data_IF_737224728599
#
_entry.id   IF_737224728599
#
_cell.length_a   1.000
_cell.length_b   1.000
_cell.length_c   1.000
_cell.angle_alpha   90.00
_cell.angle_beta   90.00
_cell.angle_gamma   90.00
#
_symmetry.space_group_name_H-M   'P 1'
#
loop_
_entity.id
_entity.type
_entity.pdbx_description
1 polymer ?
#
# COMPACT_ATOMS: atom_id res chain seq x y z
N UNK A 1 -15.77 -10.44 11.81
CA UNK A 1 -14.65 -10.05 10.09
C UNK A 1 -13.57 -11.00 9.61
N UNK A 2 -13.35 -11.85 8.76
CA UNK A 2 -12.35 -12.97 8.30
C UNK A 2 -10.72 -12.50 8.32
N UNK A 3 -10.00 -12.62 9.00
CA UNK A 3 -8.32 -12.25 8.79
C UNK A 3 -7.80 -13.10 7.86
N UNK A 4 -8.05 -13.97 7.40
CA UNK A 4 -7.39 -14.88 6.25
C UNK A 4 -7.00 -14.11 5.00
N UNK A 5 -5.75 -14.19 5.04
CA UNK A 5 -5.11 -13.46 3.83
C UNK A 5 -4.68 -13.89 2.89
N UNK A 6 -5.31 -13.60 1.65
CA UNK A 6 -5.17 -14.48 -0.08
C UNK A 6 -4.34 -13.56 -0.20
N UNK A 7 -3.73 -14.35 -1.79
CA UNK A 7 -3.15 -13.27 -2.79
C UNK A 7 -4.19 -13.76 -4.18
N UNK A 8 -3.76 -12.58 -5.16
CA UNK A 8 -4.48 -12.81 -6.58
C UNK A 8 -3.73 -12.46 -7.54
N UNK A 9 -3.49 -12.69 -8.85
CA UNK A 9 -2.98 -12.47 -9.47
C UNK A 9 -3.79 -11.74 -10.65
N UNK A 10 -2.99 -10.69 -11.57
CA UNK A 10 -3.93 -9.99 -12.21
C UNK A 10 -3.21 -10.07 -14.12
N UNK A 11 -3.63 -10.44 -15.10
CA UNK A 11 -2.65 -10.92 -16.17
C UNK A 11 -3.53 -9.66 -17.18
N UNK A 12 -2.88 -9.13 -18.22
CA UNK A 12 -3.40 -8.53 -19.59
C UNK A 12 -4.28 -9.11 -19.95
N UNK A 13 -5.29 -8.65 -20.52
CA UNK A 13 -5.81 -9.40 -21.82
C UNK A 13 -6.05 -8.16 -22.80
N UNK A 14 -6.43 -8.69 -24.02
CA UNK A 14 -5.81 -7.89 -25.16
C UNK A 14 -6.67 -7.05 -25.53
N UNK A 15 -8.01 -6.33 -24.99
CA UNK A 15 -8.40 -5.15 -24.68
C UNK A 15 -7.71 -4.16 -23.59
N UNK A 16 -7.25 -3.10 -23.46
CA UNK A 16 -6.53 -1.75 -22.95
C UNK A 16 -8.12 -1.48 -22.36
N UNK A 17 -7.79 -1.16 -20.89
CA UNK A 17 -6.59 -1.92 -20.10
C UNK A 17 -6.86 -3.42 -19.40
N UNK A 18 -8.10 -3.99 -20.13
CA UNK A 18 -8.39 -5.12 -19.07
C UNK A 18 -7.58 -6.07 -18.65
N UNK A 19 -8.26 -6.37 -17.38
CA UNK A 19 -6.95 -7.09 -16.53
C UNK A 19 -8.08 -8.77 -16.43
N UNK A 20 -7.26 -9.53 -16.71
CA UNK A 20 -8.22 -11.17 -16.16
C UNK A 20 -6.83 -11.06 -14.94
N UNK A 21 -8.35 -11.37 -13.90
CA UNK A 21 -8.09 -11.59 -12.40
C UNK A 21 -8.12 -13.36 -12.68
N UNK A 22 -7.01 -14.05 -11.78
CA UNK A 22 -6.83 -15.74 -11.66
C UNK A 22 -7.77 -15.75 -10.52
N UNK A 23 -8.17 -16.42 -10.15
CA UNK A 23 -9.01 -17.36 -8.80
C UNK A 23 -7.85 -17.41 -7.69
N UNK A 24 -8.22 -16.18 -6.74
CA UNK A 24 -7.66 -16.40 -5.22
C UNK A 24 -6.61 -17.52 -5.18
N UNK A 25 -5.39 -17.13 -4.39
CA UNK A 25 -4.97 -18.55 -3.96
C UNK A 25 -3.92 -18.37 -3.06
N UNK A 26 -4.32 -19.34 -1.79
CA UNK A 26 -3.97 -19.34 -0.50
C UNK A 26 -2.57 -19.15 -0.61
N UNK A 27 -1.89 -18.23 0.46
CA UNK A 27 -0.41 -18.53 0.76
C UNK A 27 0.32 -19.87 1.31
N UNK A 28 1.40 -20.41 0.95
CA UNK A 28 1.89 -21.73 1.41
C UNK A 28 1.77 -21.71 2.73
N UNK A 29 1.76 -21.02 3.53
CA UNK A 29 1.54 -21.04 5.23
C UNK A 29 0.66 -20.14 5.04
N UNK A 30 -0.35 -20.54 6.03
CA UNK A 30 -1.87 -19.59 6.46
C UNK A 30 -1.59 -18.26 6.95
N UNK A 31 -0.77 -17.28 6.47
CA UNK A 31 -1.36 -15.85 6.66
C UNK A 31 -2.38 -14.98 7.25
N UNK A 32 -2.56 -14.70 8.29
CA UNK A 32 -3.54 -13.75 8.67
C UNK A 32 -3.12 -12.33 8.94
N UNK A 33 -4.25 -11.34 9.19
CA UNK A 33 -3.82 -10.10 9.17
C UNK A 33 -5.48 -9.28 9.65
N UNK A 34 -5.40 -8.20 10.67
CA UNK A 34 -6.28 -7.29 10.76
C UNK A 34 -6.49 -5.74 10.43
N UNK A 35 -5.44 -6.01 9.31
CA UNK A 35 -4.86 -4.52 8.77
C UNK A 35 -4.84 -4.88 7.17
N UNK A 36 -4.69 -3.96 6.24
CA UNK A 36 -4.24 -3.88 5.01
C UNK A 36 -3.17 -4.30 4.71
N UNK A 37 -2.79 -5.27 4.23
CA UNK A 37 -1.30 -5.53 3.74
C UNK A 37 -0.71 -4.37 2.79
N UNK A 38 0.79 -4.93 3.11
CA UNK A 38 1.27 -3.62 1.64
C UNK A 38 2.32 -4.58 0.93
N UNK A 39 1.90 -4.69 -0.36
CA UNK A 39 2.94 -5.21 -1.17
C UNK A 39 4.13 -4.24 -2.18
N UNK A 40 5.66 -5.02 -2.65
CA UNK A 40 6.29 -3.93 -2.93
C UNK A 40 7.67 -5.09 -3.47
N UNK A 41 7.50 -4.53 -4.66
CA UNK A 41 8.65 -5.00 -5.53
C UNK A 41 10.33 -4.53 -5.27
N UNK A 42 11.43 -5.27 -4.93
CA UNK A 42 12.58 -5.33 -4.38
C UNK A 42 13.31 -6.19 -4.39
N UNK A 43 14.81 -5.91 -4.90
CA UNK A 43 15.37 -6.77 -5.17
C UNK A 43 15.20 -8.27 -5.96
N UNK A 44 14.45 -7.79 -7.00
CA UNK A 44 14.15 -9.34 -7.87
C UNK A 44 13.02 -10.44 -6.96
N UNK A 45 12.37 -9.53 -5.90
CA UNK A 45 11.68 -10.48 -5.24
C UNK A 45 9.88 -9.74 -5.08
N UNK A 46 9.04 -10.06 -4.95
CA UNK A 46 7.67 -9.15 -4.44
C UNK A 46 7.52 -9.53 -3.11
N UNK A 47 7.74 -8.25 -2.53
CA UNK A 47 7.67 -8.44 -0.70
C UNK A 47 6.46 -8.35 -0.58
N UNK A 48 5.96 -9.24 0.50
CA UNK A 48 4.43 -8.89 1.82
C UNK A 48 5.02 -8.49 2.35
N UNK A 49 4.32 -7.67 3.17
CA UNK A 49 4.18 -7.09 5.05
C UNK A 49 2.69 -7.06 5.47
N UNK A 50 2.52 -7.73 6.35
CA UNK A 50 1.33 -7.69 7.33
C UNK A 50 1.49 -7.60 8.88
N UNK A 51 0.30 -6.78 9.65
CA UNK A 51 -0.18 -7.07 10.61
C UNK A 51 -0.37 -9.05 11.34
N UNK A 52 -0.55 -9.15 12.08
CA UNK A 52 -1.08 -10.47 12.86
C UNK A 52 -2.61 -10.23 12.40
N UNK A 53 -3.04 -11.21 12.67
CA UNK A 53 -4.46 -11.40 12.96
C UNK A 53 -4.99 -11.02 14.25
N UNK A 54 -6.50 -11.02 14.12
CA UNK A 54 -6.84 -10.73 15.51
C UNK A 54 -6.34 -9.54 16.32
N UNK A 55 -6.05 -9.67 17.75
CA UNK A 55 -5.68 -9.11 18.56
C UNK A 55 -3.61 -8.61 18.52
N UNK A 56 -3.29 -9.84 17.94
CA UNK A 56 -1.80 -9.46 17.25
C UNK A 56 -1.41 -9.01 17.03
N UNK A 57 -0.46 -7.70 17.42
CA UNK A 57 0.35 -6.87 16.76
C UNK A 57 1.45 -6.97 16.24
N UNK A 58 2.30 -8.08 16.19
CA UNK A 58 3.11 -8.15 15.39
C UNK A 58 3.58 -7.81 14.24
N UNK A 59 4.26 -7.34 13.78
CA UNK A 59 4.45 -7.31 11.89
C UNK A 59 5.05 -8.27 11.55
N UNK A 60 4.65 -8.83 10.73
CA UNK A 60 5.18 -10.21 9.86
C UNK A 60 5.76 -9.67 8.19
N UNK A 61 7.02 -10.40 7.80
CA UNK A 61 6.78 -10.36 6.15
C UNK A 61 7.40 -11.56 5.88
N UNK A 62 6.98 -11.46 4.23
CA UNK A 62 7.48 -12.68 3.57
C UNK A 62 7.41 -11.73 2.44
N UNK A 63 8.05 -13.42 1.22
CA UNK A 63 8.80 -12.61 -0.03
C UNK A 63 7.85 -14.48 -1.47
N UNK A 64 7.50 -13.35 -2.68
CA UNK A 64 7.22 -14.43 -3.48
C UNK A 64 8.57 -13.70 -4.83
N UNK A 65 8.86 -15.05 -4.90
CA UNK A 65 10.21 -14.71 -6.38
C UNK A 65 10.16 -16.14 -6.86
N UNK A 66 10.90 -15.86 -8.28
CA UNK A 66 10.83 -16.66 -9.44
C UNK A 66 11.53 -17.94 -8.91
N UNK A 67 10.97 -19.05 -8.80
CA UNK A 67 11.82 -20.38 -8.91
C UNK A 67 12.90 -20.87 -10.52
N UNK A 68 13.61 -22.05 -10.28
CA UNK A 68 14.17 -22.67 -12.12
C UNK A 68 13.53 -23.46 -12.18
N UNK A 69 12.10 -23.68 -11.76
CA UNK A 69 11.18 -24.48 -12.52
C UNK A 69 9.70 -23.45 -12.65
N UNK A 70 9.25 -22.36 -12.01
CA UNK A 70 8.20 -21.92 -12.06
C UNK A 70 8.25 -20.29 -12.44
N UNK A 71 7.13 -20.04 -12.60
CA UNK A 71 7.23 -18.50 -12.97
C UNK A 71 7.17 -17.56 -11.23
N UNK A 72 6.87 -18.36 -10.08
CA UNK A 72 7.39 -17.81 -8.97
C UNK A 72 6.34 -18.46 -8.00
N UNK A 73 6.89 -18.40 -6.59
CA UNK A 73 6.49 -18.99 -5.35
C UNK A 73 6.67 -18.21 -4.08
N UNK A 74 5.31 -17.88 -3.36
CA UNK A 74 5.46 -17.41 -1.61
C UNK A 74 6.75 -18.74 -1.82
N UNK A 75 7.35 -17.99 -0.44
CA UNK A 75 8.05 -18.72 0.59
C UNK A 75 7.72 -20.23 1.15
N UNK A 76 8.05 -21.27 1.17
CA UNK A 76 7.03 -22.04 2.12
C UNK A 76 7.44 -22.19 3.64
N UNK A 77 8.45 -21.13 3.46
CA UNK A 77 8.21 -20.63 5.56
C UNK A 77 7.52 -20.00 5.82
N UNK A 78 7.19 -20.40 7.21
CA UNK A 78 6.67 -19.28 7.75
C UNK A 78 7.13 -18.12 7.68
N UNK A 79 6.10 -16.85 7.79
CA UNK A 79 6.39 -15.42 7.63
C UNK A 79 7.65 -14.52 8.86
N UNK A 80 8.08 -14.19 8.62
CA UNK A 80 9.45 -13.79 9.30
C UNK A 80 8.72 -12.79 9.95
N UNK A 81 8.83 -12.88 11.66
CA UNK A 81 8.89 -11.73 12.57
C UNK A 81 9.52 -10.80 12.02
N UNK A 82 9.15 -9.10 12.52
CA UNK A 82 10.12 -8.37 12.90
C UNK A 82 10.16 -8.11 14.44
N UNK A 83 10.93 -8.61 15.35
CA UNK A 83 11.06 -9.11 16.40
C UNK A 83 10.50 -7.25 17.31
N UNK A 84 9.88 -7.17 18.17
CA UNK A 84 9.48 -6.25 19.24
C UNK A 84 8.77 -4.68 18.31
N UNK A 85 8.09 -5.07 17.80
CA UNK A 85 7.20 -4.09 16.82
C UNK A 85 5.51 -4.73 16.90
N UNK A 86 4.64 -3.33 17.60
CA UNK A 86 3.37 -4.19 17.65
C UNK A 86 2.92 -3.20 16.56
N UNK A 87 1.74 -3.00 16.00
CA UNK A 87 1.31 -2.33 15.11
C UNK A 87 -0.12 -2.37 15.66
N UNK A 88 -0.90 -1.22 15.84
CA UNK A 88 -2.02 -0.74 15.90
C UNK A 88 -3.02 -0.72 14.48
N UNK A 89 -2.26 -0.68 13.65
CA UNK A 89 -2.72 -0.44 11.91
C UNK A 89 -1.69 -1.46 11.32
N UNK A 90 -2.10 -1.14 9.73
CA UNK A 90 -1.28 -1.99 8.77
C UNK A 90 -0.35 -1.12 8.32
N UNK A 91 1.15 -2.07 7.71
CA UNK A 91 1.91 -1.48 7.42
C UNK A 91 2.16 -1.03 6.38
N UNK A 92 3.20 -0.10 5.52
CA UNK A 92 3.47 0.46 4.75
C UNK A 92 4.54 0.11 3.85
N UNK A 93 5.19 -0.07 2.75
CA UNK A 93 6.37 -0.31 1.35
C UNK A 93 6.66 0.57 0.88
N UNK A 94 8.11 1.20 0.59
CA UNK A 94 8.23 1.36 -0.64
C UNK A 94 9.90 1.59 -0.93
N UNK A 95 10.40 1.40 -1.97
CA UNK A 95 11.87 1.77 -2.25
C UNK A 95 12.62 2.72 -2.54
N UNK A 96 13.73 3.24 -1.53
CA UNK A 96 14.04 4.43 -2.03
C UNK A 96 15.42 4.27 -1.32
N UNK A 97 16.90 4.67 -2.55
CA UNK A 97 17.92 4.70 -2.22
C UNK A 97 18.59 2.93 -2.06
N UNK A 98 17.98 2.37 -2.91
CA UNK A 98 18.43 1.23 -2.63
C UNK A 98 18.13 0.10 -1.25
N UNK A 99 17.10 0.74 -0.57
CA UNK A 99 16.62 -0.18 0.47
C UNK A 99 15.13 0.04 -0.03
N UNK A 100 14.53 -0.87 0.83
CA UNK A 100 12.79 -1.21 1.26
C UNK A 100 12.55 -0.62 2.23
N UNK A 101 12.28 0.45 2.74
CA UNK A 101 11.37 1.27 3.69
C UNK A 101 10.14 0.92 3.79
N UNK A 102 9.32 0.88 5.29
CA UNK A 102 8.75 0.56 5.90
C UNK A 102 8.37 1.17 7.35
N UNK A 103 6.91 1.12 7.40
CA UNK A 103 6.42 2.25 8.43
C UNK A 103 5.03 1.65 9.28
N UNK A 104 4.50 1.66 10.38
CA UNK A 104 3.40 1.45 10.99
C UNK A 104 3.36 2.32 11.93
N UNK A 105 2.02 2.19 12.39
CA UNK A 105 1.68 2.88 13.95
C UNK A 105 1.87 1.67 14.99
N UNK A 106 2.62 2.25 15.88
CA UNK A 106 2.70 1.56 17.55
C UNK A 106 1.48 2.01 18.07
N UNK A 107 1.70 0.95 19.43
CA UNK A 107 0.68 0.97 19.99
C UNK A 107 0.07 2.23 20.97
N UNK A 108 1.04 3.66 20.57
CA UNK A 108 0.05 4.71 21.02
C UNK A 108 0.04 5.68 19.88
N UNK A 109 -0.02 5.28 18.50
CA UNK A 109 -0.23 5.51 17.46
C UNK A 109 0.55 6.25 17.00
N UNK A 110 1.95 6.76 17.71
CA UNK A 110 3.15 6.71 16.76
C UNK A 110 3.62 6.01 15.56
N UNK A 111 3.99 7.10 14.56
CA UNK A 111 4.43 6.45 13.11
C UNK A 111 6.00 5.84 13.45
N UNK A 112 6.24 4.88 13.23
CA UNK A 112 7.59 4.15 13.44
C UNK A 112 7.91 4.05 12.37
N UNK A 113 9.16 4.15 11.95
CA UNK A 113 9.71 3.55 10.64
C UNK A 113 11.05 2.52 10.90
N UNK A 114 11.15 1.84 9.91
CA UNK A 114 12.19 0.75 9.98
C UNK A 114 12.80 0.67 8.18
N UNK A 115 13.87 0.54 7.86
CA UNK A 115 14.58 0.08 6.52
C UNK A 115 15.48 -1.11 7.05
N UNK A 116 15.19 -1.65 5.35
CA UNK A 116 16.14 -2.86 5.54
C UNK A 116 17.37 -3.09 5.16
N UNK A 117 18.22 -3.47 5.58
CA UNK A 117 19.49 -3.54 5.54
C UNK A 117 19.92 -5.06 4.50
N UNK A 118 21.40 -5.46 4.82
CA UNK A 118 21.95 -6.80 4.08
C UNK A 118 20.54 -7.91 3.98
N UNK A 119 21.16 -8.45 2.89
CA UNK A 119 19.81 -9.79 2.82
C UNK A 119 20.78 -10.95 3.50
N UNK A 120 20.28 -11.75 4.67
CA UNK A 120 20.62 -13.08 4.88
C UNK A 120 20.82 -14.20 4.23
N UNK A 121 21.29 -15.25 5.01
CA UNK A 121 22.05 -16.58 4.06
C UNK A 121 20.36 -17.25 3.82
N UNK A 122 19.24 -17.17 4.80
CA UNK A 122 17.97 -17.70 4.47
C UNK A 122 17.15 -16.82 3.67
N UNK A 123 17.70 -15.93 2.79
CA UNK A 123 16.51 -14.86 2.02
C UNK A 123 15.86 -13.60 2.62
N UNK A 124 15.57 -13.69 4.08
CA UNK A 124 14.96 -13.04 4.83
C UNK A 124 15.96 -11.16 5.25
N UNK A 125 15.39 -10.44 5.68
CA UNK A 125 15.77 -8.88 5.59
C UNK A 125 16.60 -8.71 6.92
N UNK A 126 17.70 -8.21 7.03
CA UNK A 126 17.66 -7.20 8.47
C UNK A 126 16.92 -6.26 8.46
N UNK A 127 16.08 -6.04 9.78
CA UNK A 127 15.56 -4.47 9.58
C UNK A 127 16.12 -3.59 10.51
N UNK A 128 16.29 -2.71 10.45
CA UNK A 128 16.61 -1.52 11.35
C UNK A 128 15.96 -0.47 11.58
N UNK A 129 15.42 -0.14 12.94
CA UNK A 129 14.72 1.00 13.13
C UNK A 129 15.54 2.37 12.61
N UNK A 130 14.64 3.50 11.97
CA UNK A 130 15.15 4.81 11.63
C UNK A 130 14.46 5.43 12.74
N UNK A 131 15.38 6.09 13.48
CA UNK A 131 15.73 6.70 14.55
C UNK A 131 14.70 8.12 14.88
N UNK A 132 14.79 8.39 13.91
CA UNK A 132 13.09 9.56 13.82
C UNK A 132 11.71 9.17 13.72
N UNK A 133 11.38 9.30 15.07
CA UNK A 133 9.65 9.20 14.32
C UNK A 133 9.03 10.24 13.04
N UNK A 134 8.25 9.73 12.91
CA UNK A 134 7.68 10.80 11.20
C UNK A 134 6.89 11.66 12.11
N UNK A 135 5.95 11.25 13.23
CA UNK A 135 4.45 12.00 13.79
C UNK A 135 3.54 10.86 14.53
N UNK A 136 2.06 11.43 14.46
CA UNK A 136 0.85 10.78 15.09
C UNK A 136 0.10 10.66 14.70
N UNK A 137 -0.23 9.62 14.19
CA UNK A 137 -1.66 9.53 13.20
C UNK A 137 -3.09 8.24 14.23
N UNK A 138 -3.88 8.51 13.52
CA UNK A 138 -5.25 7.56 13.56
C UNK A 138 -5.48 6.72 11.71
N UNK A 139 -4.43 6.68 11.25
CA UNK A 139 -4.54 5.84 9.93
C UNK A 139 -3.36 5.06 9.37
N UNK A 140 -3.44 4.26 9.32
CA UNK A 140 -1.80 3.77 8.76
C UNK A 140 -1.08 4.54 7.88
N UNK A 141 -0.11 4.90 7.58
CA UNK A 141 1.26 5.45 7.08
C UNK A 141 1.51 5.46 5.72
N UNK A 142 1.54 5.86 4.68
CA UNK A 142 2.06 5.27 3.53
C UNK A 142 3.16 5.77 2.45
N UNK A 143 4.04 5.53 2.03
CA UNK A 143 5.18 5.76 1.44
C UNK A 143 4.72 6.01 0.07
N UNK A 144 6.20 6.97 -0.45
CA UNK A 144 6.14 6.79 -2.03
C UNK A 144 7.60 7.49 -2.07
N UNK A 145 8.15 7.17 -2.74
CA UNK A 145 9.64 7.79 -3.42
C UNK A 145 9.07 8.51 -4.34
N UNK A 146 9.90 9.65 -4.03
CA UNK A 146 9.74 11.08 -5.28
C UNK A 146 10.98 12.06 -4.93
N UNK A 147 11.49 12.85 -5.93
CA UNK A 147 12.35 13.93 -5.93
C UNK A 147 13.51 13.35 -4.92
N UNK A 148 14.29 12.40 -5.35
CA UNK A 148 15.04 12.42 -4.10
C UNK A 148 14.90 12.27 -2.58
N UNK A 149 13.81 11.68 -2.65
CA UNK A 149 12.88 12.02 -1.24
C UNK A 149 12.35 10.39 -0.82
N UNK A 150 12.35 10.02 0.14
CA UNK A 150 10.98 9.40 0.73
C UNK A 150 10.09 10.00 1.67
N UNK A 151 8.95 9.81 0.85
CA UNK A 151 7.52 10.69 1.09
C UNK A 151 6.58 9.82 2.41
N UNK A 152 6.21 10.45 3.42
CA UNK A 152 5.27 9.76 4.36
C UNK A 152 3.67 10.27 4.40
N UNK A 153 2.22 9.99 3.77
CA UNK A 153 0.92 10.74 3.84
C UNK A 153 0.74 9.81 5.63
N UNK A 154 0.43 10.39 6.63
CA UNK A 154 -0.58 9.93 7.29
C UNK A 154 -1.62 10.89 7.64
N UNK A 155 -2.66 10.73 8.96
CA UNK A 155 -3.52 11.78 9.38
C UNK A 155 -2.58 12.58 10.62
N UNK A 156 -3.39 13.91 11.34
CA UNK A 156 -2.80 13.99 12.12
C UNK A 156 -3.55 13.39 13.53
N UNK A 157 -3.72 13.26 14.78
CA UNK A 157 -4.19 12.73 15.21
C UNK A 157 -5.20 13.33 16.43
N UNK A 158 -5.44 14.92 15.76
CA UNK A 158 -6.72 15.90 16.47
C UNK A 158 -7.80 15.58 15.27
N UNK A 159 -7.85 16.23 13.69
CA UNK A 159 -8.85 15.87 13.19
C UNK A 159 -9.17 14.92 11.81
N UNK A 160 -7.90 13.98 11.98
CA UNK A 160 -7.76 13.09 10.53
C UNK A 160 -7.34 13.57 9.66
N UNK A 161 -6.99 14.97 9.60
CA UNK A 161 -6.28 16.00 8.42
C UNK A 161 -4.72 15.15 8.22
N UNK A 162 -4.91 15.22 6.43
CA UNK A 162 -4.13 14.93 6.07
C UNK A 162 -2.62 15.72 6.36
N UNK A 163 -1.53 14.88 6.39
CA UNK A 163 0.00 15.32 6.80
C UNK A 163 0.69 14.66 5.29
N UNK A 164 1.62 15.11 5.03
CA UNK A 164 2.55 14.71 4.01
C UNK A 164 4.39 15.30 5.07
N UNK A 165 5.10 14.51 5.28
CA UNK A 165 6.31 14.63 5.85
C UNK A 165 7.32 13.97 4.82
N UNK A 166 8.63 14.53 4.40
CA UNK A 166 9.77 13.84 3.60
C UNK A 166 11.03 13.69 4.75
N UNK A 167 11.87 12.62 4.38
CA UNK A 167 12.84 12.09 4.23
C UNK A 167 14.03 12.27 3.79
N UNK A 168 14.99 13.05 3.95
CA UNK A 168 16.16 13.20 2.70
C UNK A 168 17.02 12.40 2.67
N UNK A 169 17.96 11.75 2.16
CA UNK A 169 18.78 10.50 1.98
C UNK A 169 19.89 10.31 3.43
N UNK A 170 20.13 11.43 4.30
CA UNK A 170 20.79 10.80 5.38
C UNK A 170 20.27 10.62 6.27
N UNK A 171 18.78 9.83 6.34
CA UNK A 171 18.12 9.51 7.28
C UNK A 171 18.07 9.89 8.89
N UNK A 172 18.50 11.40 8.57
CA UNK A 172 18.82 12.03 10.16
C UNK A 172 17.28 12.62 10.58
N UNK A 173 16.21 13.37 9.27
CA UNK A 173 15.08 13.09 10.21
C UNK A 173 13.96 13.06 9.46
N UNK A 174 12.76 13.89 9.12
CA UNK A 174 11.45 13.61 8.61
C UNK A 174 11.43 15.38 9.02
N UNK A 175 11.40 16.02 7.40
CA UNK A 175 11.12 17.64 7.69
C UNK A 175 9.73 17.88 7.98
N UNK A 176 9.70 19.09 7.87
CA UNK A 176 8.38 19.98 8.30
C UNK A 176 6.95 19.42 7.60
N UNK A 177 5.78 19.28 7.86
CA UNK A 177 4.30 18.75 7.31
C UNK A 177 4.18 19.75 6.65
N UNK A 178 3.26 19.34 5.56
CA UNK A 178 2.23 20.12 4.62
C UNK A 178 0.85 19.66 4.78
N UNK A 179 0.21 20.35 5.06
CA UNK A 179 -1.35 20.05 5.53
C UNK A 179 -2.50 19.46 4.51
N UNK A 180 -2.79 18.80 4.22
CA UNK A 180 -3.83 18.11 3.00
C UNK A 180 -5.43 18.17 3.86
N UNK A 181 -6.41 17.52 2.80
CA UNK A 181 -7.32 17.55 2.99
C UNK A 181 -8.14 16.63 4.00
N UNK A 182 -9.12 15.97 4.94
CA UNK A 182 -9.58 15.34 5.95
C UNK A 182 -9.68 13.79 5.52
N UNK A 183 -9.18 12.97 6.12
CA UNK A 183 -9.72 11.32 5.42
C UNK A 183 -10.21 10.67 6.66
N UNK A 184 -11.11 10.25 6.53
CA UNK A 184 -11.79 8.60 7.11
C UNK A 184 -11.18 7.39 6.69
N UNK A 185 -9.91 7.21 6.00
CA UNK A 185 -9.41 6.01 5.81
C UNK A 185 -7.49 6.19 5.54
N UNK A 186 -7.07 5.07 5.32
CA UNK A 186 -5.64 5.02 4.92
C UNK A 186 -5.56 5.70 3.51
N UNK A 187 -4.56 6.13 2.99
CA UNK A 187 -4.65 7.37 1.83
C UNK A 187 -4.15 5.77 0.95
N UNK A 188 -3.85 6.28 -0.41
CA UNK A 188 -2.88 5.32 -1.56
C UNK A 188 -2.15 6.59 -1.84
N UNK A 189 -0.72 6.64 -2.11
CA UNK A 189 -0.09 7.35 -1.76
C UNK A 189 1.09 7.02 -2.87
N UNK A 190 1.47 7.27 -3.88
CA UNK A 190 2.17 7.06 -4.98
C UNK A 190 2.84 8.06 -5.78
N UNK A 191 3.92 7.95 -6.82
CA UNK A 191 4.97 8.73 -7.49
C UNK A 191 4.69 8.96 -8.91
N UNK A 192 3.92 9.80 -9.80
CA UNK A 192 3.61 9.38 -11.10
C UNK A 192 3.91 11.04 -12.02
N UNK A 193 4.19 10.81 -13.14
CA UNK A 193 4.76 11.74 -13.81
C UNK A 193 4.75 12.90 -13.55
N UNK A 194 5.88 12.81 -12.87
CA UNK A 194 6.80 13.97 -12.03
C UNK A 194 5.86 14.77 -10.47
N UNK A 195 4.82 13.64 -10.28
CA UNK A 195 4.15 14.47 -9.07
C UNK A 195 4.17 13.27 -8.22
N UNK A 196 3.57 13.92 -7.01
CA UNK A 196 3.22 12.70 -5.59
C UNK A 196 1.57 12.62 -6.22
N UNK A 197 1.09 11.69 -5.88
CA UNK A 197 -0.45 11.22 -5.87
C UNK A 197 -0.74 11.01 -4.67
N UNK A 198 -1.89 11.66 -4.52
CA UNK A 198 -3.05 11.14 -2.84
C UNK A 198 -4.28 10.96 -3.01
N UNK A 199 -4.78 9.47 -3.17
CA UNK A 199 -6.32 9.38 -3.23
C UNK A 199 -6.24 9.03 -1.66
N UNK A 200 -7.63 9.79 -1.45
CA UNK A 200 -8.26 9.97 0.21
C UNK A 200 -9.44 9.59 -0.51
N UNK A 201 -10.29 9.08 0.97
CA UNK A 201 -11.33 8.70 1.20
C UNK A 201 -12.25 9.96 2.67
N UNK A 202 -12.88 10.87 2.08
CA UNK A 202 -14.05 11.49 2.58
C UNK A 202 -15.10 10.78 3.75
N UNK A 203 -15.66 11.53 4.59
CA UNK A 203 -16.68 10.53 5.54
C UNK A 203 -17.61 9.82 5.43
N UNK A 204 -18.21 10.86 3.75
CA UNK A 204 -18.94 10.22 2.79
C UNK A 204 -18.63 9.00 1.71
N UNK A 205 -17.81 8.53 2.53
CA UNK A 205 -16.73 7.46 1.78
C UNK A 205 -16.36 7.32 -0.06
N UNK A 206 -16.44 9.10 -0.03
CA UNK A 206 -15.84 9.67 -1.42
C UNK A 206 -14.59 9.16 -1.58
N UNK A 207 -13.87 8.73 -2.98
CA UNK A 207 -12.61 8.96 -3.10
C UNK A 207 -12.62 10.29 -3.94
N UNK A 208 -11.56 10.92 -3.27
CA UNK A 208 -10.57 12.24 -3.47
C UNK A 208 -9.24 12.05 -4.55
N UNK A 209 -8.38 13.02 -5.24
CA UNK A 209 -7.18 13.09 -5.90
C UNK A 209 -6.69 14.38 -5.37
N UNK A 210 -5.25 14.63 -4.80
CA UNK A 210 -4.56 15.81 -5.06
C UNK A 210 -3.71 15.03 -5.47
N UNK A 211 -2.63 16.66 -5.59
CA UNK A 211 -1.29 16.28 -6.63
C UNK A 211 -0.52 16.91 -5.89
N UNK A 212 0.88 16.72 -6.18
CA UNK A 212 1.88 17.84 -6.09
C UNK A 212 3.26 17.55 -6.84
N UNK A 213 3.83 18.97 -6.86
CA UNK A 213 4.95 18.71 -7.80
C UNK A 213 6.26 18.80 -6.69
N UNK A 214 5.88 19.14 -5.25
CA UNK A 214 6.93 19.14 -4.33
C UNK A 214 6.15 18.90 -3.01
N UNK A 215 5.34 18.30 -3.02
CA UNK A 215 4.94 17.33 -1.60
C UNK A 215 4.63 18.73 -0.82
N UNK A 216 4.44 19.88 -1.02
CA UNK A 216 4.35 20.94 -0.17
C UNK A 216 3.13 21.82 -0.57
N UNK A 217 3.06 22.02 -1.57
CA UNK A 217 1.51 23.04 -2.37
C UNK A 217 1.01 21.87 -2.87
N UNK A 218 -0.09 21.53 -2.57
CA UNK A 218 -1.09 20.52 -2.93
C UNK A 218 -2.27 21.28 -3.76
N UNK A 219 -1.79 20.50 -4.88
CA UNK A 219 -3.76 21.32 -5.95
C UNK A 219 -4.81 20.83 -5.27
N UNK A 220 -5.84 21.79 -5.52
CA UNK A 220 -7.14 21.39 -5.21
C UNK A 220 -7.59 20.08 -5.47
N UNK A 221 -8.52 19.47 -4.36
CA UNK A 221 -8.81 18.08 -4.25
C UNK A 221 -9.76 17.85 -5.84
N UNK A 222 -9.53 16.79 -6.45
CA UNK A 222 -10.85 16.47 -7.61
C UNK A 222 -11.47 15.20 -7.08
N UNK A 223 -13.22 14.72 -7.17
CA UNK A 223 -13.66 14.01 -6.96
C UNK A 223 -13.14 12.77 -7.40
N UNK A 224 -12.95 11.58 -7.55
CA UNK A 224 -12.45 10.34 -8.25
C UNK A 224 -13.95 9.66 -9.26
N UNK A 225 -14.83 11.07 -10.18
CA UNK A 225 -16.11 10.26 -10.71
C UNK A 225 -16.90 9.70 -9.66
N UNK A 226 -17.43 10.00 -9.07
CA UNK A 226 -18.51 9.30 -8.09
C UNK A 226 -17.71 7.94 -7.35
N UNK A 227 -16.75 7.53 -7.28
CA UNK A 227 -16.09 6.17 -6.59
C UNK A 227 -16.52 6.46 -4.91
N UNK A 228 -17.20 6.02 -4.61
CA UNK A 228 -16.89 5.16 -2.82
C UNK A 228 -16.42 4.01 -2.65
N UNK A 229 -16.13 4.27 -1.42
CA UNK A 229 -14.87 3.32 -0.99
C UNK A 229 -15.44 2.78 0.46
N UNK A 230 -15.62 1.25 1.08
CA UNK A 230 -15.52 1.28 2.58
C UNK A 230 -13.79 1.08 3.46
N UNK A 231 -13.37 1.28 2.47
CA UNK A 231 -11.78 0.59 3.02
C UNK A 231 -10.47 1.72 2.40
N UNK A 232 -9.47 1.08 2.86
CA UNK A 232 -7.96 2.03 2.34
C UNK A 232 -8.11 1.89 0.85
N UNK A 233 -7.80 2.78 -0.13
CA UNK A 233 -7.74 3.36 -1.25
C UNK A 233 -6.31 2.55 -1.05
N UNK A 234 -5.17 2.11 -2.93
CA UNK A 234 -3.78 1.79 -2.86
C UNK A 234 -3.80 2.24 -4.24
N UNK A 235 -2.27 3.22 -4.00
CA UNK A 235 -2.51 3.48 -5.22
C UNK A 235 -1.06 2.38 -5.50
N UNK A 236 -0.66 1.90 -7.29
CA UNK A 236 0.16 1.19 -7.82
C UNK A 236 0.33 1.87 -9.07
N UNK A 237 2.08 2.38 -9.38
CA UNK A 237 2.45 2.75 -10.37
C UNK A 237 2.33 1.56 -11.78
N UNK A 238 2.13 1.38 -12.95
CA UNK A 238 2.52 0.69 -13.41
C UNK A 238 3.20 0.58 -14.80
N UNK A 239 4.63 0.72 -14.92
CA UNK A 239 5.61 1.26 -15.69
C UNK A 239 5.28 0.47 -17.32
N UNK A 240 4.25 -0.47 -17.07
CA UNK A 240 4.38 -1.19 -18.72
C UNK A 240 3.10 -0.63 -19.97
N UNK A 241 2.45 -0.23 -18.64
CA UNK A 241 1.27 0.87 -19.52
C UNK A 241 1.31 2.11 -19.09
N UNK A 242 2.41 2.52 -18.43
CA UNK A 242 2.47 4.11 -17.99
C UNK A 242 1.12 4.67 -17.37
N UNK A 243 0.56 3.69 -16.28
CA UNK A 243 -0.57 4.75 -15.69
C UNK A 243 -0.40 3.84 -14.10
N UNK A 244 -1.03 4.76 -14.24
CA UNK A 244 -1.67 5.09 -12.30
C UNK A 244 -2.69 4.33 -11.97
N UNK A 245 -2.59 3.39 -11.12
CA UNK A 245 -4.05 2.67 -10.73
C UNK A 245 -4.50 3.25 -9.36
N UNK A 246 -5.62 2.67 -9.02
CA UNK A 246 -6.26 2.74 -8.12
C UNK A 246 -7.28 1.73 -7.58
N UNK A 247 -6.71 1.04 -6.72
CA UNK A 247 -7.69 -0.15 -5.73
C UNK A 247 -8.44 0.12 -5.07
N UNK A 248 -9.49 -0.21 -4.52
CA UNK A 248 -10.71 0.24 -3.34
C UNK A 248 -11.66 -0.78 -3.40
N UNK A 249 -11.73 -0.98 -2.34
CA UNK A 249 -13.57 -1.90 -1.83
C UNK A 249 -14.86 -1.33 -2.02
N UNK A 250 -15.57 -2.24 -2.65
CA UNK A 250 -16.91 -1.17 -2.77
C UNK A 250 -17.52 -1.03 -1.60
N UNK A 251 -17.96 0.55 -1.31
CA UNK A 251 -18.64 0.79 -0.41
C UNK A 251 -20.36 0.95 -0.39
N UNK A 252 -21.04 0.04 -1.24
CA UNK A 252 -22.37 -0.41 -1.53
C UNK A 252 -22.79 -1.65 -0.43
N UNK A 253 -21.57 -2.53 -0.15
CA UNK A 253 -21.92 -3.79 0.42
C UNK A 253 -21.64 -4.65 -0.48
N UNK A 254 -20.98 -4.97 -1.25
CA UNK A 254 -20.45 -5.39 -2.42
C UNK A 254 -18.89 -6.65 -1.55
N UNK A 255 -19.05 -7.27 -1.58
CA UNK A 255 -17.48 -8.14 -1.12
C UNK A 255 -16.55 -8.13 -2.43
N UNK A 256 -16.33 -6.97 -2.70
CA UNK A 256 -15.47 -6.61 -4.25
C UNK A 256 -14.50 -5.45 -4.37
N UNK A 257 -13.40 -5.48 -5.14
CA UNK A 257 -12.60 -4.37 -5.21
C UNK A 257 -13.29 -3.84 -6.43
N UNK A 258 -13.13 -2.55 -6.87
CA UNK A 258 -12.56 -2.23 -8.16
C UNK A 258 -11.50 -1.61 -8.57
N UNK A 259 -11.14 -1.62 -9.80
CA UNK A 259 -9.69 -0.74 -10.34
C UNK A 259 -9.99 0.18 -10.97
N UNK A 260 -9.64 1.50 -11.27
CA UNK A 260 -9.87 2.52 -11.79
C UNK A 260 -8.21 2.96 -12.15
N UNK A 261 -7.64 3.88 -13.04
CA UNK A 261 -6.67 4.20 -13.20
C UNK A 261 -6.63 5.34 -14.06
N UNK A 262 -5.37 6.18 -14.15
CA UNK A 262 -5.43 7.06 -14.40
C UNK A 262 -4.04 7.77 -15.74
N UNK A 263 -4.10 8.36 -17.08
CA UNK A 263 -2.83 8.45 -17.80
C UNK A 263 -2.42 10.16 -17.29
N UNK A 264 -2.07 10.28 -16.14
CA UNK A 264 -1.97 11.57 -15.67
C UNK A 264 -2.52 13.10 -15.48
N UNK A 265 -3.79 13.20 -15.55
CA UNK A 265 -4.73 13.59 -15.19
C UNK A 265 -5.62 13.68 -14.15
N UNK A 266 -5.09 14.57 -13.09
CA UNK A 266 -5.72 14.11 -11.82
C UNK A 266 -7.75 13.63 -12.29
N UNK A 267 -8.55 14.75 -13.37
CA UNK A 267 -9.89 14.62 -13.64
C UNK A 267 -10.06 13.75 -14.50
N UNK A 268 -9.28 12.57 -15.21
CA UNK A 268 -9.06 11.70 -15.66
C UNK A 268 -8.76 10.61 -15.27
N UNK A 269 -10.03 10.05 -14.46
CA UNK A 269 -9.83 8.66 -14.21
C UNK A 269 -10.59 7.83 -14.94
N UNK A 270 -10.58 6.13 -15.27
CA UNK A 270 -11.22 5.62 -15.92
C UNK A 270 -12.80 5.54 -15.10
N UNK A 271 -13.66 4.94 -15.64
CA UNK A 271 -15.36 4.14 -14.63
C UNK A 271 -14.24 2.62 -14.25
N UNK A 272 -14.91 2.62 -13.02
CA UNK A 272 -14.40 1.66 -12.17
C UNK A 272 -14.89 0.24 -12.78
N UNK A 273 -13.79 -0.49 -12.80
CA UNK A 273 -13.98 -2.17 -13.51
C UNK A 273 -13.73 -2.97 -12.28
N UNK A 274 -14.47 -3.33 -12.14
CA UNK A 274 -14.74 -4.64 -11.17
C UNK A 274 -13.92 -5.62 -10.96
N UNK A 275 -12.91 -6.23 -10.11
CA UNK A 275 -12.13 -7.27 -10.24
C UNK A 275 -12.58 -8.80 -9.89
N UNK A 276 -13.31 -9.16 -10.61
CA UNK A 276 -14.43 -10.59 -10.40
C UNK A 276 -13.19 -11.55 -9.89
N UNK A 277 -13.72 -11.95 -9.00
CA UNK A 277 -13.51 -13.59 -8.58
C UNK A 277 -12.78 -13.74 -7.36
N UNK A 278 -12.15 -12.07 -6.84
CA UNK A 278 -11.72 -11.57 -5.99
C UNK A 278 -12.35 -11.03 -4.70
N UNK A 279 -12.40 -12.22 -4.18
CA UNK A 279 -14.10 -11.74 -2.49
C UNK A 279 -13.22 -11.30 -1.57
N UNK A 280 -13.32 -10.36 -1.13
CA UNK A 280 -13.02 -9.31 0.25
C UNK A 280 -13.96 -9.21 1.32
N UNK A 281 -13.02 -8.95 2.37
CA UNK A 281 -13.81 -9.06 3.63
C UNK A 281 -14.31 -7.60 3.45
N UNK A 282 -15.66 -6.93 3.83
CA UNK A 282 -16.04 -5.60 4.58
C UNK A 282 -14.98 -5.18 4.95
N UNK A 283 -15.01 -3.36 4.44
CA UNK A 283 -13.96 -2.61 5.15
C UNK A 283 -12.65 -2.74 4.77
N UNK A 284 -11.81 -4.10 4.15
CA UNK A 284 -10.65 -4.57 4.22
C UNK A 284 -10.20 -3.93 2.56
N UNK A 285 -8.88 -3.18 2.55
CA UNK A 285 -8.28 -3.01 1.30
C UNK A 285 -7.09 -3.55 1.02
N UNK A 286 -6.57 -3.64 0.34
CA UNK A 286 -5.56 -4.30 -0.46
C UNK A 286 -4.40 -4.21 -0.91
N UNK A 287 -3.47 -4.61 -0.62
CA UNK A 287 -1.88 -4.26 -1.17
C UNK A 287 -1.98 -4.52 -1.95
N UNK A 288 -1.26 -3.54 -2.79
CA UNK A 288 -0.74 -3.70 -4.57
C UNK A 288 0.57 -3.51 -5.05
N UNK A 289 1.04 -4.42 -6.32
CA UNK A 289 2.18 -4.14 -6.76
C UNK A 289 2.19 -4.80 -8.26
N UNK A 290 2.82 -4.39 -8.99
CA UNK A 290 3.25 -4.98 -10.30
C UNK A 290 4.46 -5.55 -9.99
N UNK A 291 4.44 -6.44 -10.57
CA UNK A 291 5.87 -7.30 -10.55
C UNK A 291 5.70 -8.61 -11.85
N UNK A 292 6.98 -8.54 -12.56
CA UNK A 292 6.83 -9.69 -13.12
C UNK A 292 5.87 -9.56 -14.48
N UNK A 293 5.67 -8.49 -15.42
CA UNK A 293 4.60 -8.14 -15.54
C UNK A 293 2.82 -8.48 -15.54
N UNK A 294 2.71 -8.49 -14.23
CA UNK A 294 1.21 -9.28 -13.85
C UNK A 294 1.24 -8.37 -12.25
N UNK A 295 -0.48 -8.15 -11.97
CA UNK A 295 -0.28 -7.64 -11.16
C UNK A 295 -0.54 -8.13 -10.12
N UNK A 296 -0.46 -7.90 -8.85
CA UNK A 296 -0.25 -8.75 -7.71
C UNK A 296 -1.32 -7.84 -6.51
N UNK A 297 -2.25 -8.76 -6.33
CA UNK A 297 -2.97 -8.01 -5.01
C UNK A 297 -2.65 -9.22 -3.37
N UNK A 298 -2.51 -8.50 -2.41
CA UNK A 298 -2.26 -9.19 -1.65
C UNK A 298 -4.14 -8.80 -0.20
N UNK A 299 -4.98 -9.61 0.01
CA UNK A 299 -5.71 -8.51 0.81
C UNK A 299 -6.68 -10.03 1.91
N UNK A 300 -7.25 -8.98 2.99
CA UNK A 300 -8.37 -10.29 3.56
C UNK A 300 -9.37 -10.43 2.94
N UNK A 301 -9.36 -12.25 2.98
CA UNK A 301 -10.60 -12.51 2.30
C UNK A 301 -11.82 -12.72 2.73
N UNK A 302 -12.92 -12.83 1.92
CA UNK A 302 -14.49 -12.80 2.60
C UNK A 302 -14.55 -14.41 3.49
#
# INVERSE_FOLDING_TARGET
MSDVLKWAVGTFNTSFPGINWHPPQDFPTPCYSSATPALCAFMGKLWLMHRGGGTNPNIFYTYYAPTSTSAGEWTNTEPWLIPGKNAGTGPTMAVYGCQLYSAYLDDIGAISNFVSNLQTNDGSLNWSPVPSGIGISWIAPKFAAYGNALWCAYSDSGNKGLRFSKNSMDGNGWGNESTGPITSASPGFAAYHNKLWCVYRDEGSNLWVTTSTDGRSWEMPVLLGGQTSDSDPTLCYIPDLDILACVYGDSKGLQKFYFTYTLGRPDAWSYPIPIDGVARAPGAGAGMAYYQNKFFLAYRSA
#
